data_IF_488089667464
#
_entry.id   IF_488089667464
#
_cell.length_a   1.000
_cell.length_b   1.000
_cell.length_c   1.000
_cell.angle_alpha   90.00
_cell.angle_beta   90.00
_cell.angle_gamma   90.00
#
_symmetry.space_group_name_H-M   'P 1'
#
loop_
_entity.id
_entity.type
_entity.pdbx_description
1 polymer ?
#
# COMPACT_ATOMS: atom_id res chain seq x y z
N UNK A 1 2.83 22.24 -17.20
CA UNK A 1 1.32 21.70 -17.17
C UNK A 1 1.10 20.73 -16.05
N UNK A 2 2.00 19.77 -15.72
CA UNK A 2 1.22 19.13 -14.22
C UNK A 2 1.19 19.66 -13.24
N UNK A 3 1.80 20.79 -12.32
CA UNK A 3 1.74 21.53 -11.10
C UNK A 3 0.23 22.49 -11.11
N UNK A 4 -0.29 22.63 -12.00
CA UNK A 4 -1.72 23.80 -12.56
C UNK A 4 -2.86 22.68 -12.00
N UNK A 5 -2.64 21.62 -12.78
CA UNK A 5 -3.91 20.65 -12.50
C UNK A 5 -3.76 20.07 -10.87
N UNK A 6 -2.70 19.79 -10.73
CA UNK A 6 -2.54 19.10 -9.06
C UNK A 6 -2.95 20.40 -8.28
N UNK A 7 -2.97 21.31 -8.13
CA UNK A 7 -3.30 22.78 -7.51
C UNK A 7 -4.85 22.77 -7.67
N UNK A 8 -5.47 22.78 -8.66
CA UNK A 8 -7.04 22.58 -8.99
C UNK A 8 -7.81 21.40 -8.59
N UNK A 9 -7.01 20.03 -8.53
CA UNK A 9 -7.25 18.70 -7.64
C UNK A 9 -7.55 18.78 -6.39
N UNK A 10 -5.97 19.34 -5.55
CA UNK A 10 -6.62 19.61 -4.33
C UNK A 10 -7.24 20.78 -3.81
N UNK A 11 -7.63 22.04 -4.64
CA UNK A 11 -8.85 22.76 -4.38
C UNK A 11 -9.95 22.12 -4.45
N UNK A 12 -10.43 20.99 -4.99
CA UNK A 12 -11.77 20.68 -4.95
C UNK A 12 -11.87 19.26 -3.93
N UNK A 13 -10.30 18.51 -3.54
CA UNK A 13 -10.94 17.90 -2.34
C UNK A 13 -11.65 18.26 -1.45
N UNK A 14 -12.34 17.56 -0.83
CA UNK A 14 -13.15 17.58 0.64
C UNK A 14 -12.41 17.07 1.80
N UNK A 15 -11.09 16.82 1.89
CA UNK A 15 -10.29 16.26 2.80
C UNK A 15 -8.90 16.81 2.62
N UNK A 16 -8.23 16.96 3.88
CA UNK A 16 -6.89 17.37 3.80
C UNK A 16 -6.02 15.99 3.75
N UNK A 17 -5.96 15.48 2.61
CA UNK A 17 -4.91 13.95 2.20
C UNK A 17 -3.78 13.87 3.57
N UNK A 18 -2.68 15.28 3.71
CA UNK A 18 -1.78 14.67 4.77
C UNK A 18 -2.61 14.67 6.18
N UNK A 19 -2.93 15.32 6.75
CA UNK A 19 -3.92 15.01 8.06
C UNK A 19 -4.54 13.59 7.96
N UNK A 20 -5.69 13.08 7.01
CA UNK A 20 -6.17 11.89 6.52
C UNK A 20 -4.98 11.02 7.18
N UNK A 21 -4.03 11.12 6.07
CA UNK A 21 -2.71 9.80 5.59
C UNK A 21 -2.19 9.94 7.90
N UNK A 22 -1.97 11.26 8.19
CA UNK A 22 -1.42 10.84 9.77
C UNK A 22 -2.39 10.36 10.58
N UNK A 23 -3.84 10.72 9.97
CA UNK A 23 -5.02 10.16 11.57
C UNK A 23 -4.80 8.14 11.18
N UNK A 24 -4.43 8.06 9.87
CA UNK A 24 -4.89 6.57 9.25
C UNK A 24 -3.33 6.09 10.18
N UNK A 25 -2.37 6.30 9.84
CA UNK A 25 -0.64 5.94 10.44
C UNK A 25 -0.86 5.99 11.83
N UNK A 26 -1.36 6.61 12.73
CA UNK A 26 -2.02 6.95 13.76
C UNK A 26 -2.75 5.81 14.10
N UNK A 27 -4.13 5.77 13.79
CA UNK A 27 -4.65 4.51 13.95
C UNK A 27 -3.98 3.33 13.59
N UNK A 28 -3.23 2.94 12.27
CA UNK A 28 -2.57 1.69 12.08
C UNK A 28 -1.41 1.32 13.40
N UNK A 29 -0.52 2.13 13.67
CA UNK A 29 0.12 2.07 15.22
C UNK A 29 -0.45 1.76 16.26
N UNK A 30 -1.35 2.60 16.81
CA UNK A 30 -2.22 2.41 17.52
C UNK A 30 -2.74 0.68 18.08
N UNK A 31 -3.81 0.25 16.81
CA UNK A 31 -3.90 -0.93 16.49
C UNK A 31 -3.13 -2.12 17.01
N UNK A 32 -1.69 -1.96 15.89
CA UNK A 32 -0.83 -2.70 16.20
C UNK A 32 -0.30 -2.70 17.39
N UNK A 33 -0.04 -1.90 18.26
CA UNK A 33 0.35 -1.90 19.79
C UNK A 33 -0.45 -2.68 20.70
N UNK A 34 -1.79 -2.19 21.16
CA UNK A 34 -3.28 -2.62 21.17
C UNK A 34 -3.21 -4.28 20.75
N UNK A 35 -2.92 -4.75 20.15
CA UNK A 35 -3.37 -5.88 19.76
C UNK A 35 -1.89 -6.97 19.67
N UNK A 36 -0.50 -6.63 20.38
CA UNK A 36 0.49 -6.95 20.75
C UNK A 36 0.54 -7.86 19.15
N UNK A 37 0.67 -6.94 18.04
CA UNK A 37 1.31 -7.51 16.55
C UNK A 37 2.50 -7.25 16.17
N UNK A 38 3.41 -8.00 15.60
CA UNK A 38 4.91 -7.34 15.35
C UNK A 38 4.67 -7.02 13.79
N UNK A 39 3.62 -6.67 13.43
CA UNK A 39 3.72 -5.78 12.02
C UNK A 39 2.41 -5.99 11.05
N UNK A 40 2.24 -5.99 9.86
CA UNK A 40 1.10 -5.70 8.79
C UNK A 40 1.41 -6.68 7.85
N UNK A 41 0.18 -6.90 7.46
CA UNK A 41 0.42 -8.45 5.99
C UNK A 41 -0.31 -8.00 4.97
N UNK A 42 -0.41 -7.41 4.09
CA UNK A 42 -1.72 -6.97 2.88
C UNK A 42 -1.35 -7.05 1.26
N UNK A 43 -2.43 -7.41 0.95
CA UNK A 43 -2.21 -7.95 -0.56
C UNK A 43 -1.72 -6.55 -1.48
N UNK A 44 -0.55 -6.64 -2.28
CA UNK A 44 -0.39 -5.60 -3.01
C UNK A 44 -0.34 -5.97 -4.95
N UNK A 45 -2.03 -5.54 -5.41
CA UNK A 45 -2.87 -5.50 -6.26
C UNK A 45 -2.27 -5.09 -7.77
N UNK A 46 -0.91 -4.09 -7.37
CA UNK A 46 -0.39 -3.29 -8.66
C UNK A 46 -1.52 -1.75 -8.92
N UNK A 47 -2.76 -1.67 -8.11
CA UNK A 47 -3.99 -0.82 -7.97
C UNK A 47 -3.69 0.28 -6.67
N UNK A 48 -3.70 1.33 -7.16
CA UNK A 48 -3.37 2.40 -6.66
C UNK A 48 -4.10 2.31 -4.47
N UNK A 49 -5.42 2.00 -4.61
CA UNK A 49 -5.93 2.07 -2.78
C UNK A 49 -4.75 0.87 -2.12
N UNK A 50 -4.44 -0.29 -2.67
CA UNK A 50 -3.13 -1.08 -2.00
C UNK A 50 -1.73 -0.67 -2.40
N UNK A 51 -1.75 0.17 -3.17
CA UNK A 51 -0.39 1.08 -3.30
C UNK A 51 -0.29 2.01 -1.49
N UNK A 52 -1.46 3.07 -1.70
CA UNK A 52 -1.84 3.96 -0.73
C UNK A 52 -1.86 3.11 0.43
N UNK A 53 -2.17 2.15 0.97
CA UNK A 53 -2.42 1.06 2.13
C UNK A 53 -1.06 0.97 2.78
N UNK A 54 0.25 0.36 1.57
CA UNK A 54 1.81 -0.82 1.60
C UNK A 54 2.21 0.87 2.17
N UNK A 55 1.79 2.48 1.65
CA UNK A 55 2.38 3.48 1.93
C UNK A 55 2.23 3.59 3.36
N UNK A 56 1.13 3.99 3.68
CA UNK A 56 0.87 4.12 5.27
C UNK A 56 1.17 2.90 6.28
N UNK A 57 0.96 1.90 5.63
CA UNK A 57 1.89 0.97 6.75
C UNK A 57 3.10 1.22 6.78
N UNK A 58 3.76 1.34 5.81
CA UNK A 58 5.65 2.09 5.82
C UNK A 58 5.83 3.10 7.12
N UNK A 59 4.90 4.16 6.81
CA UNK A 59 4.82 5.28 7.14
C UNK A 59 4.87 4.98 8.99
N UNK A 60 3.67 4.15 9.11
CA UNK A 60 3.12 4.00 10.84
C UNK A 60 4.17 3.31 11.39
N UNK A 61 4.75 1.75 10.52
CA UNK A 61 5.36 0.49 11.15
C UNK A 61 7.11 0.34 11.33
N UNK A 62 6.93 0.87 9.97
CA UNK A 62 8.47 0.95 9.37
C UNK A 62 8.26 -0.49 8.26
N UNK A 63 9.49 -0.20 7.39
CA UNK A 63 9.15 -1.43 5.94
C UNK A 63 10.08 -3.12 6.78
N UNK A 64 10.03 -2.90 7.43
CA UNK A 64 10.85 -4.53 8.58
C UNK A 64 9.41 -4.77 9.15
N UNK A 65 8.06 -4.24 9.16
CA UNK A 65 7.44 -4.48 9.63
C UNK A 65 6.43 -4.50 9.24
N UNK A 66 6.40 -4.53 7.65
CA UNK A 66 5.16 -4.59 6.46
C UNK A 66 5.79 -5.76 5.54
N UNK A 67 5.01 -6.76 5.47
CA UNK A 67 5.17 -7.67 4.65
C UNK A 67 3.96 -7.78 3.52
N UNK A 68 4.61 -7.29 2.39
CA UNK A 68 3.42 -7.53 0.55
C UNK A 68 3.32 -8.49 0.24
N UNK A 69 1.73 -9.44 -0.03
CA UNK A 69 1.47 -10.42 -1.00
C UNK A 69 1.21 -10.07 -1.99
N UNK A 70 1.67 -10.38 -2.98
CA UNK A 70 1.22 -10.36 -4.43
C UNK A 70 0.82 -11.55 -5.12
N UNK A 71 -0.58 -11.42 -5.17
CA UNK A 71 -1.29 -12.76 -5.46
C UNK A 71 -1.85 -13.18 -6.77
N UNK A 72 -1.06 -13.25 -8.03
CA UNK A 72 -1.49 -13.10 -9.51
C UNK A 72 -2.64 -14.57 -9.46
N UNK A 73 -3.60 -14.76 -10.62
CA UNK A 73 -3.67 -15.61 -11.12
C UNK A 73 -3.67 -16.26 -12.54
N UNK A 74 -4.06 -16.80 -13.68
CA UNK A 74 -3.59 -17.14 -14.65
C UNK A 74 -3.92 -15.79 -16.16
N UNK A 75 -5.77 -15.17 -15.64
CA UNK A 75 -5.89 -14.40 -16.06
C UNK A 75 -5.25 -12.20 -15.79
N UNK A 76 -4.30 -12.49 -14.53
CA UNK A 76 -3.95 -11.09 -14.18
C UNK A 76 -2.68 -10.74 -15.19
N UNK A 77 -3.18 -9.64 -15.19
CA UNK A 77 -2.34 -8.73 -15.97
C UNK A 77 -0.72 -8.36 -15.59
N UNK A 78 0.07 -8.45 -16.38
CA UNK A 78 1.51 -8.94 -16.30
C UNK A 78 2.17 -7.39 -15.54
N UNK A 79 1.06 -6.04 -16.02
CA UNK A 79 1.38 -4.88 -15.55
C UNK A 79 1.27 -4.88 -14.22
N UNK A 80 0.25 -5.08 -13.95
CA UNK A 80 -0.67 -5.06 -12.11
C UNK A 80 0.41 -5.56 -11.90
N UNK A 81 1.19 -6.89 -12.01
CA UNK A 81 1.88 -7.23 -11.15
C UNK A 81 3.89 -6.88 -11.23
N UNK A 82 4.04 -6.59 -12.08
CA UNK A 82 4.70 -5.59 -12.60
C UNK A 82 5.23 -4.44 -11.64
N UNK A 83 3.77 -3.41 -11.67
CA UNK A 83 3.68 -2.17 -10.70
C UNK A 83 3.52 -2.64 -9.10
N UNK A 84 3.29 -3.51 -8.87
CA UNK A 84 3.10 -4.04 -7.46
C UNK A 84 4.78 -4.43 -7.04
N UNK A 85 5.35 -5.34 -7.81
CA UNK A 85 7.03 -5.49 -7.77
C UNK A 85 7.87 -4.25 -7.51
N UNK A 86 7.67 -3.18 -8.54
CA UNK A 86 8.34 -1.77 -8.52
C UNK A 86 7.89 -1.06 -7.53
N UNK A 87 6.87 -0.85 -7.24
CA UNK A 87 6.44 -0.44 -5.79
C UNK A 87 6.60 -0.70 -4.37
N UNK A 88 6.72 -2.05 -4.05
CA UNK A 88 6.89 -3.05 -3.01
C UNK A 88 8.92 -2.06 -2.85
N UNK A 89 9.97 -2.48 -3.65
CA UNK A 89 11.27 -2.68 -4.20
C UNK A 89 11.35 -1.05 -3.78
N UNK A 90 10.59 -0.01 -4.23
CA UNK A 90 10.12 1.42 -3.55
C UNK A 90 10.60 1.58 -2.43
N UNK A 91 9.63 1.01 -1.71
CA UNK A 91 9.38 1.09 0.09
C UNK A 91 10.34 0.02 0.58
N UNK A 92 11.24 -0.35 -0.02
CA UNK A 92 11.59 -1.58 1.11
C UNK A 92 11.27 -2.32 1.61
N UNK A 93 10.00 -3.24 1.01
CA UNK A 93 9.01 -3.86 1.81
C UNK A 93 9.51 -5.60 1.65
N UNK A 94 9.44 -5.76 2.56
CA UNK A 94 9.11 -7.68 2.25
C UNK A 94 8.21 -7.97 0.97
N UNK A 95 8.92 -8.72 0.53
CA UNK A 95 7.30 -9.11 -0.59
C UNK A 95 7.43 -10.59 -0.77
N UNK A 96 6.23 -11.13 -1.26
CA UNK A 96 6.07 -12.70 -1.57
C UNK A 96 5.10 -12.39 -2.71
N UNK A 97 5.49 -13.41 -3.63
CA UNK A 97 4.61 -13.37 -5.00
C UNK A 97 4.33 -14.95 -4.59
N UNK A 98 3.08 -15.23 -4.88
CA UNK A 98 2.60 -15.90 -4.77
C UNK A 98 1.24 -16.30 -5.94
N UNK A 99 1.47 -17.58 -6.76
CA UNK A 99 0.85 -17.94 -7.62
C UNK A 99 -0.39 -18.69 -7.22
N UNK A 100 -1.44 -17.94 -7.59
CA UNK A 100 -2.98 -18.51 -6.80
C UNK A 100 -3.89 -19.23 -8.24
N UNK A 101 -3.26 -19.54 -9.19
CA UNK A 101 -3.77 -20.60 -10.42
C UNK A 101 -3.77 -21.68 -9.71
N UNK A 102 -3.20 -22.45 -9.11
CA UNK A 102 -3.23 -23.87 -9.08
C UNK A 102 -4.41 -24.05 -7.74
N UNK A 103 -4.88 -22.67 -6.68
CA UNK A 103 -6.22 -23.07 -5.87
C UNK A 103 -7.43 -22.37 -6.80
N UNK A 104 -7.65 -21.87 -7.72
CA UNK A 104 -8.91 -21.74 -8.41
C UNK A 104 -9.01 -22.47 -9.37
#
# INVERSE_FOLDING_TARGET
MSEILLEKLKAKMKIEPEKAALSLENFIREYNGKLEREGAILGLSGGIDSAVIAALCVRALGPKKTLVLIMPEKDSKKEHIQDALHFSRKLNIETKLIDMTPYL
#
